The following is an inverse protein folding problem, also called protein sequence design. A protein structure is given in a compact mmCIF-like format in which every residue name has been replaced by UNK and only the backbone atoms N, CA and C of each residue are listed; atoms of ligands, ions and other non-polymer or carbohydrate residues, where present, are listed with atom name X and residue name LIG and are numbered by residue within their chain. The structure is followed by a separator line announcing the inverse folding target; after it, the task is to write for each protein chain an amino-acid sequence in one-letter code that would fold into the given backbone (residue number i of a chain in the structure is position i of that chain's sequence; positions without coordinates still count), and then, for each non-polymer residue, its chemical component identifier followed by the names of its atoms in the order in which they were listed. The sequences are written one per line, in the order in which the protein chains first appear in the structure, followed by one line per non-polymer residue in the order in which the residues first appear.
data_IF_558572365565
#
_entry.id   IF_558572365565
#
_cell.length_a   1.000
_cell.length_b   1.000
_cell.length_c   1.000
_cell.angle_alpha   90.00
_cell.angle_beta   90.00
_cell.angle_gamma   90.00
#
_symmetry.space_group_name_H-M   'P 1'
#
loop_
_entity.id
_entity.type
_entity.pdbx_description
1 polymer ?
#
# COMPACT_ATOMS: atom_id res chain seq x y z
N UNK A 1 -14.15 6.68 22.13
CA UNK A 1 -13.08 8.04 22.10
C UNK A 1 -12.47 8.22 23.25
N UNK A 2 -12.32 9.60 23.87
CA UNK A 2 -12.08 9.90 24.63
C UNK A 2 -11.32 8.88 26.01
N UNK A 3 -12.75 8.28 26.37
CA UNK A 3 -12.97 7.70 27.58
C UNK A 3 -11.87 6.02 27.17
N UNK A 4 -12.05 5.76 25.56
CA UNK A 4 -11.07 4.67 25.44
C UNK A 4 -9.27 4.65 25.82
N UNK A 5 -9.34 6.51 24.93
CA UNK A 5 -7.66 6.86 25.49
C UNK A 5 -7.36 6.88 26.99
N UNK A 6 -8.35 7.39 27.59
CA UNK A 6 -8.02 7.91 28.73
C UNK A 6 -8.14 6.03 29.60
N UNK A 7 -8.76 5.16 29.78
CA UNK A 7 -8.42 4.04 29.98
C UNK A 7 -7.24 3.20 29.72
N UNK A 8 -6.83 3.59 28.36
CA UNK A 8 -5.43 3.43 28.08
C UNK A 8 -4.62 3.91 28.65
N UNK A 9 -4.26 4.92 28.94
CA UNK A 9 -3.70 5.76 29.82
C UNK A 9 -3.06 5.90 31.02
N UNK A 10 -4.61 4.97 32.07
CA UNK A 10 -4.73 4.66 33.54
C UNK A 10 -3.97 3.78 33.62
N UNK A 11 -3.45 2.51 32.62
CA UNK A 11 -3.10 1.08 32.77
C UNK A 11 -2.06 0.71 31.74
N UNK A 12 -1.08 2.54 31.44
CA UNK A 12 -0.03 2.52 30.56
C UNK A 12 0.68 3.86 31.32
N UNK A 13 0.79 3.88 32.25
CA UNK A 13 1.56 5.22 32.45
C UNK A 13 2.66 5.95 31.89
N UNK A 14 3.38 5.17 31.60
CA UNK A 14 4.73 5.53 30.40
C UNK A 14 4.10 6.09 29.52
N UNK A 15 2.95 6.32 28.88
CA UNK A 15 2.26 6.68 27.65
C UNK A 15 1.98 8.12 27.69
N UNK A 16 1.92 9.28 27.13
CA UNK A 16 1.04 10.48 27.09
C UNK A 16 0.34 10.91 25.76
N UNK A 17 -0.41 11.58 25.61
CA UNK A 17 -0.98 12.14 24.58
C UNK A 17 0.20 13.51 23.94
N UNK A 18 0.13 12.84 22.51
CA UNK A 18 0.86 14.01 21.45
C UNK A 18 0.09 14.91 21.06
N UNK A 19 0.60 16.04 20.23
CA UNK A 19 -0.32 16.69 20.16
C UNK A 19 -0.19 16.43 18.46
N UNK A 20 -1.23 16.14 17.61
CA UNK A 20 -0.65 15.84 16.23
C UNK A 20 -0.90 17.13 15.39
N UNK A 21 -0.12 17.00 14.05
CA UNK A 21 -0.42 18.58 13.15
C UNK A 21 -2.31 17.81 12.71
N UNK A 22 -2.38 19.46 12.91
CA UNK A 22 -4.06 19.14 12.25
C UNK A 22 -4.35 20.21 11.24
N UNK A 23 -4.94 19.93 10.54
CA UNK A 23 -5.53 20.52 9.13
C UNK A 23 -7.34 21.84 9.72
N UNK A 24 -7.31 22.54 9.12
CA UNK A 24 -8.50 23.38 8.81
C UNK A 24 -9.72 22.59 8.80
N UNK A 25 -10.58 22.62 10.00
CA UNK A 25 -12.06 22.24 10.46
C UNK A 25 -11.81 20.95 11.12
N UNK A 26 -10.48 20.14 11.66
CA UNK A 26 -10.75 19.41 12.92
C UNK A 26 -10.44 19.99 14.03
N UNK A 27 -11.12 19.46 14.93
CA UNK A 27 -11.31 19.55 16.39
C UNK A 27 -10.34 19.41 17.61
N UNK A 28 -10.41 19.33 18.60
CA UNK A 28 -9.79 19.17 19.56
C UNK A 28 -10.72 18.06 20.20
N UNK A 29 -9.98 17.41 20.96
CA UNK A 29 -10.67 16.17 21.63
C UNK A 29 -11.71 16.87 23.05
N UNK A 30 -12.52 16.14 23.41
CA UNK A 30 -13.66 16.42 24.37
C UNK A 30 -13.35 15.87 25.71
N UNK A 31 -12.52 16.28 26.76
CA UNK A 31 -12.28 15.77 28.70
C UNK A 31 -13.65 15.67 29.02
N UNK A 32 -14.10 16.65 29.02
CA UNK A 32 -15.52 16.82 29.56
C UNK A 32 -16.51 15.86 29.45
N UNK A 33 -16.49 14.77 28.11
CA UNK A 33 -17.75 13.82 27.88
C UNK A 33 -16.91 12.36 28.64
N UNK A 34 -16.21 12.64 29.43
CA UNK A 34 -15.62 11.33 30.58
C UNK A 34 -15.52 11.98 31.53
N UNK A 35 -16.03 10.75 32.18
CA UNK A 35 -15.92 10.86 33.63
C UNK A 35 -14.55 11.04 34.41
N UNK A 36 -14.41 12.58 34.78
CA UNK A 36 -12.52 12.45 35.31
C UNK A 36 -11.87 13.04 34.22
N UNK A 37 -12.12 13.12 33.13
CA UNK A 37 -11.54 13.39 32.10
C UNK A 37 -10.03 14.32 32.49
N UNK A 38 -8.95 13.83 31.87
CA UNK A 38 -7.95 14.02 31.99
C UNK A 38 -7.49 15.41 30.94
N UNK A 39 -7.22 16.23 31.29
CA UNK A 39 -6.26 17.30 30.29
C UNK A 39 -6.20 17.21 29.11
N UNK A 40 -4.94 16.20 29.42
CA UNK A 40 -4.25 15.43 28.12
C UNK A 40 -4.93 15.32 27.31
N UNK A 41 -6.28 14.69 26.97
CA UNK A 41 -7.44 14.36 26.28
C UNK A 41 -7.50 15.79 25.18
N UNK A 42 -7.30 17.02 25.54
CA UNK A 42 -7.83 17.91 24.74
C UNK A 42 -6.85 17.54 23.08
N UNK A 43 -5.73 16.97 23.38
CA UNK A 43 -4.66 16.70 22.10
C UNK A 43 -5.02 15.93 21.60
N UNK A 44 -6.10 15.17 21.65
CA UNK A 44 -6.70 13.85 20.80
C UNK A 44 -7.77 15.08 19.35
N UNK A 45 -8.34 14.23 18.46
CA UNK A 45 -8.50 15.09 17.48
C UNK A 45 -10.06 14.62 17.00
N UNK A 46 -10.66 15.35 16.48
CA UNK A 46 -12.20 14.99 16.12
C UNK A 46 -12.50 15.56 14.79
N UNK A 47 -13.07 14.33 13.24
CA UNK A 47 -13.43 15.20 12.53
C UNK A 47 -14.54 15.01 12.42
N UNK A 48 -14.97 16.01 11.72
CA UNK A 48 -16.94 16.39 11.98
C UNK A 48 -17.17 16.25 10.52
N UNK A 49 -18.19 15.43 10.41
CA UNK A 49 -18.61 15.49 9.10
C UNK A 49 -19.35 17.01 8.31
N UNK A 50 -19.66 18.11 9.59
CA UNK A 50 -20.43 18.90 8.88
C UNK A 50 -19.23 20.54 8.97
N UNK A 51 -18.12 19.57 9.85
CA UNK A 51 -16.83 20.26 9.23
C UNK A 51 -16.35 20.50 8.38
N UNK A 52 -15.97 18.92 8.21
CA UNK A 52 -15.33 18.48 6.82
C UNK A 52 -15.68 17.82 6.11
N UNK A 53 -15.66 17.73 4.77
CA UNK A 53 -15.97 16.75 3.58
C UNK A 53 -15.70 15.35 3.69
N UNK A 54 -16.34 14.66 4.57
CA UNK A 54 -15.98 13.28 4.68
C UNK A 54 -16.60 12.28 5.77
N UNK A 55 -15.94 11.39 6.43
CA UNK A 55 -16.81 10.56 7.67
C UNK A 55 -16.08 11.30 8.95
N UNK A 56 -16.72 11.30 9.50
CA UNK A 56 -16.94 10.99 10.79
C UNK A 56 -15.50 10.63 11.71
N UNK A 57 -14.45 10.74 12.48
CA UNK A 57 -13.38 10.05 12.81
C UNK A 57 -12.76 10.94 14.40
N UNK A 58 -12.00 9.94 14.94
CA UNK A 58 -11.24 9.93 16.08
C UNK A 58 -10.09 9.87 15.86
N UNK A 59 -9.02 10.53 16.21
CA UNK A 59 -7.84 10.21 16.38
C UNK A 59 -6.45 10.63 17.51
N UNK A 60 -5.97 9.88 17.81
CA UNK A 60 -5.06 10.37 19.09
C UNK A 60 -3.47 9.88 18.59
N UNK A 61 -2.55 10.36 18.85
CA UNK A 61 -1.16 10.25 19.01
C UNK A 61 -0.82 9.70 20.63
N UNK A 62 -0.41 9.17 20.71
CA UNK A 62 0.61 8.42 22.03
C UNK A 62 2.00 8.53 21.65
N UNK A 63 2.57 8.79 22.20
CA UNK A 63 4.06 8.75 22.88
C UNK A 63 4.28 7.87 24.28
N UNK A 64 5.33 7.09 24.23
CA UNK A 64 6.05 6.29 25.12
C UNK A 64 7.02 7.28 25.27
N UNK A 65 7.39 7.19 27.19
CA UNK A 65 8.85 7.32 27.38
C UNK A 65 10.03 6.85 26.96
N UNK A 66 11.13 7.35 26.54
CA UNK A 66 12.39 7.14 26.43
C UNK A 66 12.77 6.07 26.89
N UNK A 67 12.41 6.42 28.00
CA UNK A 67 13.28 5.79 29.32
C UNK A 67 12.33 4.66 29.71
N UNK A 68 11.58 4.14 29.08
CA UNK A 68 10.44 2.67 29.47
C UNK A 68 11.12 1.84 28.48
N UNK A 69 11.57 2.17 27.28
CA UNK A 69 12.37 1.18 26.12
C UNK A 69 13.44 0.38 27.23
N UNK A 70 12.91 -1.16 27.19
CA UNK A 70 13.70 -2.19 27.25
C UNK A 70 14.81 -2.70 26.44
N UNK A 71 15.65 -2.00 26.75
CA UNK A 71 17.21 -1.78 25.82
C UNK A 71 17.60 -3.29 25.49
N UNK A 72 17.20 -4.23 26.39
CA UNK A 72 17.78 -5.90 26.41
C UNK A 72 16.93 -6.84 25.06
N UNK A 73 15.64 -6.08 24.97
CA UNK A 73 15.09 -7.26 24.05
C UNK A 73 16.17 -7.23 23.15
N UNK A 74 16.96 -7.74 22.31
CA UNK A 74 17.31 -8.11 21.15
C UNK A 74 16.13 -8.21 20.01
N UNK A 75 15.59 -7.15 18.91
CA UNK A 75 15.01 -7.33 18.31
C UNK A 75 15.73 -8.15 17.39
N UNK A 76 14.10 -9.38 17.22
CA UNK A 76 14.65 -10.28 16.30
C UNK A 76 14.11 -10.15 14.90
N UNK A 77 14.75 -10.65 13.30
CA UNK A 77 14.04 -9.89 12.78
C UNK A 77 13.39 -10.81 12.19
N UNK A 78 12.36 -10.13 10.66
CA UNK A 78 11.53 -11.36 10.56
C UNK A 78 12.05 -12.38 9.59
N UNK A 79 11.51 -13.46 9.60
CA UNK A 79 12.16 -14.14 8.71
C UNK A 79 11.89 -14.33 6.96
N UNK A 80 13.26 -13.68 6.98
CA UNK A 80 13.55 -13.07 5.09
C UNK A 80 13.40 -14.45 4.21
N UNK A 81 12.99 -14.56 2.77
CA UNK A 81 12.73 -15.58 2.01
C UNK A 81 14.54 -15.72 1.85
N UNK A 82 14.54 -17.25 2.18
CA UNK A 82 15.99 -17.90 1.44
C UNK A 82 15.77 -18.48 0.47
N UNK A 83 14.16 -19.16 -0.06
CA UNK A 83 14.57 -19.38 -1.08
C UNK A 83 14.83 -19.09 -2.57
N UNK A 84 15.83 -19.82 -3.06
CA UNK A 84 16.81 -19.53 -4.31
C UNK A 84 15.75 -19.12 -5.29
N UNK A 85 14.81 -20.33 -5.68
CA UNK A 85 13.74 -19.92 -6.77
C UNK A 85 12.29 -19.05 -6.42
N UNK A 86 12.13 -18.80 -5.45
CA UNK A 86 11.34 -17.41 -5.34
C UNK A 86 12.24 -16.26 -5.63
N UNK A 87 13.52 -16.29 -5.08
CA UNK A 87 15.01 -15.04 -5.27
C UNK A 87 14.58 -14.85 -6.80
N UNK A 88 14.92 -15.95 -7.65
CA UNK A 88 15.06 -16.10 -9.29
C UNK A 88 13.67 -15.23 -9.58
N UNK A 89 13.13 -15.93 -9.56
CA UNK A 89 11.49 -15.51 -10.13
C UNK A 89 11.41 -14.31 -10.21
N UNK A 90 11.69 -13.56 -9.04
CA UNK A 90 11.20 -11.88 -8.70
C UNK A 90 12.29 -11.10 -9.78
N UNK A 91 13.74 -12.01 -9.40
CA UNK A 91 15.14 -11.21 -10.14
C UNK A 91 14.64 -11.00 -11.51
N UNK A 92 14.18 -12.24 -12.42
CA UNK A 92 13.97 -12.11 -13.76
C UNK A 92 12.65 -11.06 -14.01
N UNK A 93 11.36 -11.53 -13.30
CA UNK A 93 10.75 -10.39 -13.37
C UNK A 93 11.24 -9.46 -13.67
N UNK A 94 12.01 -8.55 -12.57
CA UNK A 94 12.72 -7.43 -12.38
C UNK A 94 13.65 -6.86 -13.66
N UNK A 95 14.03 -8.18 -13.99
CA UNK A 95 15.04 -7.87 -15.27
C UNK A 95 14.41 -7.24 -16.39
N UNK A 96 13.37 -8.84 -16.60
CA UNK A 96 12.31 -8.36 -17.94
C UNK A 96 11.57 -6.88 -17.85
N UNK A 97 10.57 -6.30 -16.63
CA UNK A 97 9.63 -5.50 -16.60
C UNK A 97 10.32 -4.31 -16.11
N UNK A 98 11.23 -3.89 -15.49
CA UNK A 98 11.81 -2.81 -14.58
C UNK A 98 13.06 -1.91 -15.19
N UNK A 99 13.04 -0.95 -15.05
CA UNK A 99 14.41 -0.47 -15.75
C UNK A 99 14.55 1.07 -14.59
N UNK A 100 15.98 1.30 -14.77
CA UNK A 100 16.31 2.35 -14.09
C UNK A 100 16.29 2.26 -12.48
N UNK A 101 15.69 3.51 -11.44
CA UNK A 101 15.22 3.37 -10.34
C UNK A 101 14.56 2.16 -10.05
N UNK A 102 13.39 1.73 -10.68
CA UNK A 102 13.00 0.67 -10.46
C UNK A 102 13.45 -0.84 -10.62
N UNK A 103 14.52 -1.09 -11.41
CA UNK A 103 15.45 -2.09 -10.95
C UNK A 103 16.40 -2.16 -10.02
N UNK A 104 16.60 -1.41 -9.75
CA UNK A 104 17.23 -0.81 -8.03
C UNK A 104 16.77 -1.45 -6.89
N UNK A 105 15.78 -0.41 -6.95
CA UNK A 105 14.60 -1.24 -6.27
C UNK A 105 14.51 -2.61 -6.00
N UNK A 106 13.79 -3.16 -6.78
CA UNK A 106 13.79 -4.51 -7.25
C UNK A 106 15.09 -5.34 -6.89
N UNK A 107 16.47 -5.26 -6.87
CA UNK A 107 17.80 -5.93 -6.10
C UNK A 107 17.43 -5.38 -5.47
N UNK A 108 17.47 -4.26 -4.64
CA UNK A 108 17.34 -3.80 -2.71
C UNK A 108 16.48 -4.94 -2.25
N UNK A 109 15.07 -4.90 -2.90
CA UNK A 109 14.25 -5.69 -2.27
C UNK A 109 14.59 -7.21 -1.57
N UNK A 110 15.44 -7.80 -2.78
CA UNK A 110 15.91 -9.46 -2.40
C UNK A 110 16.56 -9.44 -0.90
N UNK A 111 16.83 -8.76 -0.08
CA UNK A 111 17.22 -8.77 0.91
C UNK A 111 16.03 -8.63 2.40
N UNK A 112 15.22 -8.06 1.99
CA UNK A 112 13.90 -7.97 2.95
C UNK A 112 12.57 -8.27 2.36
N UNK A 113 12.88 -9.27 1.15
CA UNK A 113 11.34 -10.35 1.00
C UNK A 113 11.17 -11.25 1.91
N UNK A 114 9.30 -10.96 2.94
CA UNK A 114 8.91 -11.87 3.42
C UNK A 114 7.63 -12.80 2.59
N UNK A 115 7.49 -13.97 2.72
CA UNK A 115 6.90 -14.98 2.13
C UNK A 115 5.37 -15.38 2.83
N UNK A 116 4.12 -15.00 2.83
CA UNK A 116 3.16 -15.28 3.54
C UNK A 116 2.54 -15.80 2.57
N UNK A 117 2.25 -17.16 2.76
CA UNK A 117 2.03 -18.17 1.66
C UNK A 117 2.32 -18.29 0.49
N UNK A 118 1.38 -18.15 -0.26
CA UNK A 118 2.09 -18.16 -1.87
C UNK A 118 2.47 -16.07 -2.17
N UNK A 119 2.30 -15.23 -1.19
CA UNK A 119 2.04 -14.04 -1.38
C UNK A 119 3.75 -13.19 -1.08
N UNK A 120 4.19 -12.86 -1.84
CA UNK A 120 5.45 -12.39 -1.36
C UNK A 120 5.40 -10.74 -1.10
N UNK A 121 6.34 -10.46 0.03
CA UNK A 121 6.03 -8.58 0.44
C UNK A 121 7.26 -8.58 0.32
N UNK A 122 7.67 -6.86 0.46
CA UNK A 122 8.98 -6.23 0.57
C UNK A 122 8.39 -5.73 2.30
N UNK A 123 9.08 -6.15 3.25
CA UNK A 123 9.03 -5.49 4.47
C UNK A 123 10.12 -4.21 4.36
N UNK A 124 9.55 -3.82 5.68
CA UNK A 124 10.32 -2.16 5.81
C UNK A 124 11.04 -2.74 6.88
N UNK A 125 12.69 -1.46 7.09
CA UNK A 125 13.66 -1.81 7.31
C UNK A 125 13.67 -2.30 8.70
N UNK A 126 13.08 -1.51 9.65
CA UNK A 126 12.64 -1.63 11.14
C UNK A 126 11.66 -2.71 11.42
N UNK A 127 11.31 -4.02 10.60
CA UNK A 127 10.10 -4.80 11.00
C UNK A 127 10.57 -5.75 11.89
N UNK A 128 9.81 -5.57 12.85
CA UNK A 128 10.54 -6.24 13.88
C UNK A 128 9.62 -7.86 13.73
N UNK A 129 9.72 -8.92 14.12
CA UNK A 129 9.60 -10.87 14.36
C UNK A 129 8.24 -10.64 14.36
N UNK A 130 7.66 -11.45 13.57
CA UNK A 130 5.98 -11.33 12.85
C UNK A 130 5.54 -12.72 14.17
N UNK A 131 6.51 -13.64 14.22
CA UNK A 131 5.76 -14.93 15.59
C UNK A 131 4.81 -14.45 16.28
N UNK A 132 3.71 -15.23 16.13
CA UNK A 132 2.46 -15.01 16.90
C UNK A 132 1.66 -13.96 16.56
N UNK A 133 2.06 -12.95 15.81
CA UNK A 133 0.85 -11.77 15.65
C UNK A 133 0.24 -12.01 14.47
N UNK A 134 -1.08 -11.68 14.10
CA UNK A 134 -2.03 -11.54 13.09
C UNK A 134 -1.64 -10.77 12.33
N UNK A 135 -0.89 -11.05 10.86
CA UNK A 135 -0.25 -10.04 10.16
C UNK A 135 -1.35 -9.64 9.21
N UNK A 136 -2.23 -8.95 8.79
CA UNK A 136 -2.66 -8.54 7.60
C UNK A 136 -1.56 -8.06 6.25
N UNK A 137 -0.67 -7.05 6.42
CA UNK A 137 -0.49 -6.95 5.16
C UNK A 137 1.11 -6.56 6.15
N UNK A 138 2.52 -7.14 6.05
CA UNK A 138 3.85 -7.10 6.57
C UNK A 138 4.63 -5.90 5.41
N UNK A 139 4.25 -5.32 4.61
CA UNK A 139 4.74 -4.37 3.89
C UNK A 139 4.07 -4.35 2.41
N UNK A 140 5.05 -3.74 1.79
CA UNK A 140 4.50 -3.69 0.09
C UNK A 140 4.61 -5.25 -0.58
N UNK A 141 3.30 -5.41 -0.90
CA UNK A 141 2.46 -6.68 -1.48
C UNK A 141 3.13 -6.70 -2.98
N UNK A 142 4.64 -7.05 -3.65
CA UNK A 142 5.39 -7.49 -4.60
C UNK A 142 4.25 -8.35 -5.50
N UNK A 143 3.74 -9.38 -5.36
CA UNK A 143 3.19 -10.36 -6.11
C UNK A 143 2.84 -11.25 -5.34
N UNK A 144 2.55 -12.38 -6.58
CA UNK A 144 2.11 -14.15 -6.23
C UNK A 144 3.17 -14.80 -6.43
N UNK A 145 4.31 -15.75 -6.07
CA UNK A 145 4.68 -16.66 -6.40
C UNK A 145 4.13 -17.85 -6.43
N UNK A 146 4.24 -18.60 -7.77
CA UNK A 146 4.05 -19.76 -8.50
C UNK A 146 4.88 -20.93 -8.71
N UNK A 147 5.22 -22.07 -8.74
CA UNK A 147 6.02 -23.11 -9.19
C UNK A 147 7.19 -22.58 -10.00
N UNK A 148 6.60 -21.83 -11.27
CA UNK A 148 7.10 -21.65 -12.33
C UNK A 148 7.09 -20.08 -12.78
N UNK A 149 6.54 -19.20 -11.99
CA UNK A 149 6.55 -18.11 -12.50
C UNK A 149 6.08 -16.67 -11.20
N UNK A 150 6.73 -15.58 -11.78
CA UNK A 150 5.65 -14.44 -10.45
C UNK A 150 4.82 -13.90 -11.54
N UNK A 151 3.27 -13.29 -10.30
CA UNK A 151 2.64 -12.30 -10.91
C UNK A 151 2.90 -11.17 -10.22
N UNK A 152 2.92 -9.97 -10.67
CA UNK A 152 3.11 -9.03 -9.82
C UNK A 152 1.57 -8.56 -9.10
N UNK A 153 1.87 -7.89 -8.06
CA UNK A 153 0.39 -7.61 -7.31
C UNK A 153 0.04 -6.05 -7.83
N UNK A 154 -1.06 -5.71 -7.71
CA UNK A 154 -1.64 -4.25 -8.16
C UNK A 154 -1.30 -3.37 -6.90
N UNK A 155 -0.66 -3.70 -5.80
CA UNK A 155 -0.13 -2.61 -4.96
C UNK A 155 1.73 -2.27 -5.76
N UNK A 156 2.00 -3.35 -6.33
CA UNK A 156 3.29 -3.11 -6.93
C UNK A 156 3.11 -2.24 -8.59
N UNK A 157 1.70 -2.51 -8.94
CA UNK A 157 1.52 -1.71 -10.05
C UNK A 157 1.71 0.35 -9.66
N UNK A 158 0.49 0.54 -8.56
CA UNK A 158 0.50 1.52 -7.73
C UNK A 158 1.53 2.23 -7.06
N UNK A 159 2.96 1.37 -6.97
CA UNK A 159 4.00 1.92 -6.26
C UNK A 159 5.01 2.72 -7.61
N UNK A 160 4.79 1.80 -8.45
CA UNK A 160 5.63 1.77 -9.60
C UNK A 160 5.31 3.10 -10.49
N UNK A 161 6.36 4.05 -10.94
CA UNK A 161 6.02 4.68 -12.24
C UNK A 161 6.34 4.51 -13.21
N UNK A 162 6.43 5.21 -14.27
CA UNK A 162 6.21 5.09 -15.68
C UNK A 162 7.40 4.87 -16.12
N UNK A 163 9.07 5.40 -15.38
CA UNK A 163 9.96 5.73 -15.87
C UNK A 163 11.08 4.79 -15.35
N UNK A 164 10.45 4.01 -14.00
CA UNK A 164 10.72 2.61 -13.53
C UNK A 164 10.20 1.13 -14.44
N UNK A 165 9.70 1.25 -15.37
CA UNK A 165 9.01 0.27 -16.21
C UNK A 165 9.64 0.02 -17.66
N UNK A 166 9.84 -0.25 -18.02
CA UNK A 166 10.41 -1.05 -19.73
C UNK A 166 9.20 -0.67 -20.80
N UNK A 167 7.92 -0.63 -20.07
CA UNK A 167 6.59 -1.05 -20.79
C UNK A 167 5.63 -0.27 -19.94
N UNK A 168 5.31 0.83 -20.31
CA UNK A 168 3.85 1.81 -20.22
C UNK A 168 3.25 2.08 -21.29
N UNK A 169 1.57 2.12 -21.21
CA UNK A 169 0.85 2.20 -21.62
C UNK A 169 -0.44 3.19 -20.78
N UNK A 170 -1.12 4.40 -21.31
CA UNK A 170 -1.52 5.63 -20.53
C UNK A 170 -2.05 5.67 -21.49
N UNK A 171 -3.15 6.30 -21.37
CA UNK A 171 -5.11 7.24 -21.85
C UNK A 171 -5.44 8.51 -20.93
N UNK A 172 -5.87 9.06 -21.54
CA UNK A 172 -6.26 10.41 -21.01
C UNK A 172 -7.58 9.48 -19.25
N UNK A 173 -7.12 10.20 -18.35
CA UNK A 173 -8.09 9.81 -17.22
C UNK A 173 -9.69 9.55 -17.36
N UNK A 174 -10.19 10.19 -18.32
CA UNK A 174 -12.02 9.78 -18.19
C UNK A 174 -12.02 9.64 -20.02
N UNK A 175 -10.82 8.48 -20.35
CA UNK A 175 -11.29 8.16 -21.82
C UNK A 175 -11.83 6.65 -21.71
N UNK A 176 -12.39 6.35 -23.20
CA UNK A 176 -13.18 4.84 -22.79
C UNK A 176 -12.47 3.57 -22.65
N UNK A 177 -11.04 3.62 -23.16
CA UNK A 177 -9.88 2.81 -22.94
C UNK A 177 -9.81 2.56 -21.30
N UNK A 178 -9.62 3.46 -20.06
CA UNK A 178 -9.61 3.30 -18.61
C UNK A 178 -10.86 2.66 -18.19
N UNK A 179 -11.96 3.30 -18.91
CA UNK A 179 -13.06 2.67 -18.42
C UNK A 179 -13.21 1.31 -18.25
N UNK A 180 -13.05 0.77 -20.00
CA UNK A 180 -12.69 -0.39 -20.17
C UNK A 180 -11.89 -1.22 -19.13
N UNK A 181 -10.81 -0.50 -19.35
CA UNK A 181 -9.58 -1.35 -18.22
C UNK A 181 -10.29 -1.79 -17.14
N UNK A 182 -10.70 -0.47 -15.94
CA UNK A 182 -11.56 -0.68 -14.68
C UNK A 182 -12.33 -1.79 -14.61
N UNK A 183 -12.82 -1.94 -16.04
CA UNK A 183 -14.11 -2.88 -15.95
C UNK A 183 -13.84 -4.11 -16.26
N UNK A 184 -12.36 -4.21 -16.21
CA UNK A 184 -11.51 -5.40 -16.47
C UNK A 184 -11.54 -6.04 -18.05
N UNK A 185 -12.20 -5.42 -18.77
CA UNK A 185 -11.56 -5.70 -20.51
C UNK A 185 -10.03 -5.61 -20.88
N UNK A 186 -10.38 -6.43 -21.79
CA UNK A 186 -8.82 -6.17 -22.61
C UNK A 186 -8.45 -5.19 -23.43
N UNK A 187 -7.62 -4.42 -23.76
CA UNK A 187 -6.91 -3.49 -24.86
C UNK A 187 -6.48 -3.42 -25.73
N UNK A 188 -6.34 -3.15 -26.76
CA UNK A 188 -5.85 -3.06 -27.65
C UNK A 188 -4.60 -1.92 -27.42
N UNK A 189 -3.24 -2.27 -27.72
CA UNK A 189 -1.63 -2.21 -27.23
C UNK A 189 -1.92 -0.63 -28.28
N UNK A 190 -1.84 0.26 -27.65
CA UNK A 190 -1.18 1.53 -28.88
C UNK A 190 -0.11 1.58 -29.76
N UNK A 191 0.45 2.68 -30.39
CA UNK A 191 1.43 2.34 -31.11
C UNK A 191 3.22 2.33 -30.40
N UNK A 192 2.83 2.82 -29.38
CA UNK A 192 4.08 2.96 -28.80
C UNK A 192 4.49 1.21 -27.66
N UNK A 193 2.90 0.61 -27.39
CA UNK A 193 3.52 -0.79 -26.87
C UNK A 193 3.44 -1.93 -27.95
N UNK A 194 3.49 -1.42 -29.12
CA UNK A 194 4.11 -2.77 -29.89
C UNK A 194 5.33 -2.71 -29.94
N UNK A 195 5.93 -1.66 -29.89
CA UNK A 195 7.60 -1.50 -30.41
C UNK A 195 8.25 -2.13 -28.37
N UNK A 196 7.65 -2.50 -27.70
CA UNK A 196 8.23 -3.15 -26.20
C UNK A 196 7.95 -4.68 -26.41
N UNK A 197 6.83 -5.25 -27.06
CA UNK A 197 6.88 -6.34 -27.75
C UNK A 197 6.22 -6.95 -26.18
N UNK A 198 6.25 -8.37 -26.06
CA UNK A 198 5.17 -9.19 -25.12
C UNK A 198 6.10 -8.67 -23.47
N UNK A 199 4.60 -8.85 -22.45
CA UNK A 199 5.05 -8.86 -21.32
C UNK A 199 4.79 -7.94 -20.39
N UNK A 200 4.81 -8.01 -18.75
CA UNK A 200 4.01 -7.14 -17.83
C UNK A 200 4.08 -5.59 -18.45
N UNK A 201 3.20 -4.89 -18.49
CA UNK A 201 2.81 -3.58 -19.28
C UNK A 201 2.23 -3.00 -17.59
N UNK A 202 2.46 -1.69 -17.30
CA UNK A 202 2.09 -1.03 -16.55
C UNK A 202 1.16 -0.05 -17.57
N UNK A 203 -0.57 0.05 -16.88
CA UNK A 203 -1.58 0.60 -17.06
C UNK A 203 -1.45 1.98 -16.85
N UNK A 204 -1.66 3.18 -16.98
CA UNK A 204 -1.72 4.46 -16.40
C UNK A 204 -2.94 5.09 -17.16
N UNK A 205 -3.38 5.85 -16.16
CA UNK A 205 -4.42 7.37 -16.39
C UNK A 205 -3.79 8.42 -16.33
N UNK A 206 -3.17 8.88 -17.11
CA UNK A 206 -2.15 10.54 -17.27
C UNK A 206 -1.13 9.99 -16.39
N UNK A 207 -0.54 10.37 -15.85
CA UNK A 207 0.87 10.41 -15.33
C UNK A 207 0.53 9.22 -14.26
N UNK A 208 -0.40 9.23 -13.77
CA UNK A 208 -0.70 7.80 -12.30
C UNK A 208 -1.04 6.51 -13.00
N UNK A 209 -0.36 5.40 -12.02
CA UNK A 209 0.12 4.24 -12.40
C UNK A 209 -1.42 3.91 -11.90
N UNK A 210 -2.13 2.78 -12.99
CA UNK A 210 -3.29 1.95 -12.06
C UNK A 210 -3.96 0.60 -12.27
N UNK A 211 -2.69 -0.26 -12.77
CA UNK A 211 -2.51 -1.38 -12.76
C UNK A 211 -1.81 -2.25 -13.96
N UNK A 212 -1.80 -3.33 -13.77
CA UNK A 212 -1.15 -4.23 -14.64
C UNK A 212 -2.01 -5.01 -15.81
N UNK A 213 -1.17 -4.65 -16.97
CA UNK A 213 -1.91 -5.78 -18.16
C UNK A 213 -0.96 -6.67 -18.87
N UNK A 214 -1.34 -7.94 -18.97
CA UNK A 214 -0.14 -8.77 -20.07
C UNK A 214 0.12 -8.77 -21.53
N UNK A 215 0.68 -7.83 -21.95
CA UNK A 215 0.97 -7.81 -23.06
C UNK A 215 1.26 -8.75 -24.60
N UNK A 216 0.38 -9.33 -25.18
CA UNK A 216 0.65 -10.66 -26.01
C UNK A 216 0.44 -9.99 -27.34
N UNK A 217 0.92 -9.71 -28.51
CA UNK A 217 1.12 -8.89 -29.93
C UNK A 217 0.44 -7.86 -28.90
N UNK A 218 -0.41 -7.59 -30.00
CA UNK A 218 -1.57 -6.35 -29.94
C UNK A 218 -2.45 -6.42 -28.76
N UNK A 219 -2.42 -6.97 -27.98
CA UNK A 219 -3.52 -7.53 -26.47
C UNK A 219 -3.03 -6.97 -25.40
N UNK A 220 -3.56 -6.15 -24.85
CA UNK A 220 -3.47 -6.27 -23.54
C UNK A 220 -4.40 -7.05 -22.45
N UNK A 221 -3.63 -8.19 -22.11
CA UNK A 221 -4.92 -8.39 -21.40
C UNK A 221 -4.77 -8.20 -19.70
N UNK A 222 -5.95 -7.72 -19.48
CA UNK A 222 -6.45 -7.34 -18.42
C UNK A 222 -6.06 -7.88 -16.97
N UNK A 223 -4.91 -7.30 -15.85
CA UNK A 223 -4.68 -7.59 -14.68
C UNK A 223 -5.37 -6.77 -13.47
N UNK A 224 -6.32 -6.20 -13.59
CA UNK A 224 -6.74 -5.24 -12.89
C UNK A 224 -7.51 -6.08 -11.95
N UNK A 225 -7.76 -5.75 -10.79
CA UNK A 225 -8.21 -6.58 -9.88
C UNK A 225 -9.48 -7.08 -9.84
N UNK A 226 -9.87 -8.10 -9.85
CA UNK A 226 -11.58 -8.42 -10.25
C UNK A 226 -12.74 -8.19 -8.73
N UNK A 227 -11.81 -7.88 -7.66
CA UNK A 227 -12.88 -7.19 -6.57
C UNK A 227 -12.77 -5.29 -6.66
N UNK A 228 -12.11 -5.34 -7.54
CA UNK A 228 -11.83 -3.68 -7.82
C UNK A 228 -12.42 -3.01 -9.47
N UNK A 229 -12.95 -3.91 -9.46
CA UNK A 229 -13.91 -3.76 -11.06
C UNK A 229 -15.13 -3.28 -10.77
N UNK A 230 -15.35 -1.91 -11.51
CA UNK A 230 -16.71 -1.01 -11.39
C UNK A 230 -17.14 -0.95 -12.98
N UNK A 231 -18.49 -0.54 -12.74
CA UNK A 231 -19.30 0.01 -14.24
C UNK A 231 -19.52 1.44 -13.60
N UNK A 232 -18.14 2.03 -14.36
CA UNK A 232 -18.46 3.44 -13.99
C UNK A 232 -19.85 3.63 -14.45
N UNK A 233 -20.22 3.51 -16.04
CA UNK A 233 -21.72 3.98 -16.11
C UNK A 233 -22.59 4.03 -15.47
N UNK A 234 -22.70 3.83 -13.94
CA UNK A 234 -23.94 3.82 -13.07
C UNK A 234 -23.90 5.24 -11.95
N UNK A 235 -22.42 5.91 -12.34
CA UNK A 235 -22.21 6.78 -11.42
C UNK A 235 -22.32 7.80 -12.26
N UNK A 236 -22.16 8.32 -13.60
CA UNK A 236 -22.80 9.28 -14.00
C UNK A 236 -24.12 10.32 -13.87
N UNK A 237 -25.12 9.56 -12.62
CA UNK A 237 -26.34 10.26 -12.41
C UNK A 237 -26.92 10.74 -11.09
N UNK A 238 -25.96 11.09 -10.34
CA UNK A 238 -26.14 11.68 -9.10
C UNK A 238 -25.65 13.08 -9.14
#
# INVERSE_FOLDING_TARGET
NEGSIQGFLKRNPEFDVETPSVWEGFDSGCPQWVEGGQEGLVKTVRVWPHHVKGEGHFAAVLGKDKGAVDEKRKQRSPSYVKDRQVKLLWQEFCQETLTGEGRRFGLEAVERMVLFGDQLYLAPEEMPELSGLRVLRPGLHLGTWKKNRFEPSHSLALYLKKDQVKRWQTWEEESPQIEAYVRGEALKAGRAGREYGNGWTLVGAGQYSVGWAKQVGDVLKNHYPKGLRRDLTLTSGR
#
